data_IF_295878898909
#
_entry.id   IF_295878898909
#
_cell.length_a   1.000
_cell.length_b   1.000
_cell.length_c   1.000
_cell.angle_alpha   90.00
_cell.angle_beta   90.00
_cell.angle_gamma   90.00
#
_symmetry.space_group_name_H-M   'P 1'
#
loop_
_entity.id
_entity.type
_entity.pdbx_description
1 polymer ?
#
# COMPACT_ATOMS: atom_id res chain seq x y z
N UNK A 1 -20.58 -16.91 17.50
CA UNK A 1 -21.21 -15.41 17.26
C UNK A 1 -20.91 -15.42 19.13
N UNK A 2 -19.51 -14.52 19.04
CA UNK A 2 -19.77 -13.83 20.11
C UNK A 2 -20.57 -12.47 20.35
N UNK A 3 -21.26 -12.52 21.17
CA UNK A 3 -21.95 -10.97 21.45
C UNK A 3 -21.21 -10.17 21.69
N UNK A 4 -21.74 -8.97 22.20
CA UNK A 4 -20.85 -7.75 22.38
C UNK A 4 -20.54 -7.66 23.89
N UNK A 5 -21.31 -8.55 24.78
CA UNK A 5 -20.80 -8.84 26.25
C UNK A 5 -19.95 -9.80 26.32
N UNK A 6 -19.68 -10.55 25.04
CA UNK A 6 -18.63 -11.79 24.83
C UNK A 6 -17.05 -10.86 24.55
N UNK A 7 -17.45 -10.18 23.95
CA UNK A 7 -16.13 -9.68 23.61
C UNK A 7 -15.71 -8.52 24.47
N UNK A 8 -16.69 -7.81 25.68
CA UNK A 8 -16.26 -7.06 26.73
C UNK A 8 -15.63 -7.74 27.65
N UNK A 9 -16.17 -8.97 27.85
CA UNK A 9 -15.73 -10.02 28.98
C UNK A 9 -14.43 -10.36 28.39
N UNK A 10 -14.34 -11.04 27.30
CA UNK A 10 -12.52 -11.48 26.81
C UNK A 10 -11.71 -10.20 27.10
N UNK A 11 -12.16 -9.32 27.00
CA UNK A 11 -11.38 -7.73 26.94
C UNK A 11 -11.14 -7.00 28.94
N UNK A 12 -11.82 -7.95 29.15
CA UNK A 12 -11.79 -7.29 30.96
C UNK A 12 -12.09 -5.78 31.09
N UNK A 13 -12.75 -5.30 30.11
CA UNK A 13 -13.47 -4.13 30.27
C UNK A 13 -14.76 -3.78 31.55
N UNK A 14 -14.27 -3.19 32.64
CA UNK A 14 -15.29 -2.55 33.65
C UNK A 14 -17.02 -2.63 33.06
N UNK A 15 -17.30 -3.14 33.95
CA UNK A 15 -19.35 -3.40 33.61
C UNK A 15 -20.00 -2.90 34.51
N UNK A 16 -20.75 -1.78 34.91
CA UNK A 16 -21.30 -1.78 35.85
C UNK A 16 -22.48 -2.43 36.50
N UNK A 17 -22.25 -2.99 35.63
CA UNK A 17 -24.22 -4.09 35.83
C UNK A 17 -23.96 -6.03 36.68
N UNK A 18 -24.32 -5.89 37.51
CA UNK A 18 -24.05 -7.52 37.67
C UNK A 18 -24.84 -8.51 36.62
N UNK A 19 -23.44 -9.89 36.69
CA UNK A 19 -23.80 -10.10 35.41
C UNK A 19 -24.99 -11.79 36.21
N UNK A 20 -25.91 -11.73 35.57
CA UNK A 20 -27.00 -12.67 35.57
C UNK A 20 -26.95 -13.89 35.09
N UNK A 21 -26.37 -15.30 34.69
CA UNK A 21 -26.35 -16.14 34.39
C UNK A 21 -27.39 -16.58 33.13
N UNK A 22 -26.82 -16.94 32.18
CA UNK A 22 -28.30 -17.08 31.42
C UNK A 22 -28.76 -18.69 31.63
N UNK A 23 -30.09 -18.71 31.98
CA UNK A 23 -30.66 -20.18 32.10
C UNK A 23 -31.46 -20.25 31.39
N UNK A 24 -31.60 -21.92 31.36
CA UNK A 24 -32.59 -22.83 29.65
C UNK A 24 -33.84 -21.92 30.01
N UNK A 25 -34.54 -21.48 31.34
CA UNK A 25 -36.26 -21.05 31.37
C UNK A 25 -35.79 -19.52 30.49
N UNK A 26 -34.76 -18.88 30.44
CA UNK A 26 -34.66 -17.81 29.39
C UNK A 26 -34.69 -17.81 28.65
N UNK A 27 -34.01 -19.04 27.75
CA UNK A 27 -34.44 -19.05 26.54
C UNK A 27 -35.94 -19.34 25.85
N UNK A 28 -36.96 -19.66 26.61
CA UNK A 28 -38.00 -20.60 26.54
C UNK A 28 -39.52 -19.50 26.31
N UNK A 29 -39.57 -19.13 25.28
CA UNK A 29 -40.72 -18.16 25.55
C UNK A 29 -41.73 -18.38 25.92
N UNK A 30 -42.09 -18.35 27.08
CA UNK A 30 -42.99 -18.30 28.09
C UNK A 30 -44.19 -16.58 28.07
N UNK A 31 -45.22 -16.48 27.15
CA UNK A 31 -46.17 -15.81 26.95
C UNK A 31 -46.30 -14.53 28.54
N UNK A 32 -45.74 -13.79 28.92
CA UNK A 32 -46.70 -12.84 29.76
C UNK A 32 -46.58 -11.92 28.94
N UNK A 33 -47.20 -10.78 27.86
CA UNK A 33 -47.82 -9.88 27.40
C UNK A 33 -47.28 -8.97 28.26
N UNK A 34 -45.68 -8.49 28.44
CA UNK A 34 -46.14 -6.99 29.22
C UNK A 34 -46.03 -6.04 27.76
N UNK A 35 -47.07 -4.92 28.13
CA UNK A 35 -47.06 -3.75 27.07
C UNK A 35 -46.05 -2.90 27.23
N UNK A 36 -45.45 -3.10 26.31
CA UNK A 36 -44.14 -2.01 25.99
C UNK A 36 -44.92 -0.77 25.99
N UNK A 37 -44.78 0.13 27.19
CA UNK A 37 -44.79 1.48 26.49
C UNK A 37 -43.94 2.04 25.81
N UNK A 38 -44.36 2.77 25.06
CA UNK A 38 -43.72 3.57 23.86
C UNK A 38 -42.38 4.19 23.95
N UNK A 39 -41.32 3.96 23.96
CA UNK A 39 -40.53 5.53 24.28
C UNK A 39 -40.85 6.22 23.63
N UNK A 40 -40.49 7.67 23.67
CA UNK A 40 -40.82 9.05 22.86
C UNK A 40 -40.18 8.93 21.76
N UNK A 41 -40.71 9.15 20.83
CA UNK A 41 -40.19 9.20 19.24
C UNK A 41 -39.76 10.42 18.95
N UNK A 42 -38.61 10.86 19.15
CA UNK A 42 -37.82 12.47 18.82
C UNK A 42 -37.74 12.46 17.76
N UNK A 43 -38.36 13.41 17.17
CA UNK A 43 -38.68 14.06 16.07
C UNK A 43 -37.13 14.68 15.46
N UNK A 44 -37.32 14.48 14.38
CA UNK A 44 -36.21 15.09 13.47
C UNK A 44 -35.97 16.91 13.42
N UNK A 45 -35.09 17.41 13.94
CA UNK A 45 -35.03 18.93 14.62
C UNK A 45 -35.15 19.79 13.26
N UNK A 46 -36.13 20.64 13.06
CA UNK A 46 -36.46 21.38 11.94
C UNK A 46 -34.97 21.99 11.30
N UNK A 47 -34.16 22.17 10.08
CA UNK A 47 -33.18 22.48 9.65
C UNK A 47 -32.24 20.91 9.13
N UNK A 48 -32.41 20.18 10.02
CA UNK A 48 -31.49 18.90 9.50
C UNK A 48 -31.82 18.31 8.39
N UNK A 49 -30.79 17.77 7.43
CA UNK A 49 -31.34 17.19 6.19
C UNK A 49 -31.16 16.08 6.60
N UNK A 50 -32.52 15.14 5.76
CA UNK A 50 -32.94 13.63 6.24
C UNK A 50 -31.72 13.12 6.46
N UNK A 51 -30.79 12.72 5.33
CA UNK A 51 -29.84 12.14 5.06
C UNK A 51 -28.64 11.99 6.46
N UNK A 52 -28.58 13.26 6.81
CA UNK A 52 -27.60 13.66 7.94
C UNK A 52 -28.50 13.38 9.33
N UNK A 53 -29.56 13.72 9.54
CA UNK A 53 -30.72 12.75 10.39
C UNK A 53 -30.61 11.22 10.35
N UNK A 54 -30.63 10.59 9.44
CA UNK A 54 -30.11 9.12 8.89
C UNK A 54 -29.01 8.76 9.55
N UNK A 55 -27.87 9.54 9.13
CA UNK A 55 -26.40 9.01 9.48
C UNK A 55 -26.14 8.99 10.86
N UNK A 56 -26.62 10.42 11.70
CA UNK A 56 -26.36 10.71 12.97
C UNK A 56 -26.77 9.42 13.76
N UNK A 57 -28.80 9.59 13.28
CA UNK A 57 -29.27 8.48 14.64
C UNK A 57 -29.19 7.33 13.94
N UNK A 58 -28.85 6.32 12.48
CA UNK A 58 -28.21 5.27 12.73
C UNK A 58 -26.68 5.01 13.03
N UNK A 59 -25.66 6.30 13.13
CA UNK A 59 -24.75 5.79 13.67
C UNK A 59 -24.45 5.31 15.52
N UNK A 60 -25.91 5.61 16.12
CA UNK A 60 -25.88 5.64 17.18
C UNK A 60 -26.55 4.37 18.22
N UNK A 61 -27.36 4.12 17.07
CA UNK A 61 -27.82 2.81 16.80
C UNK A 61 -27.00 1.99 16.36
N UNK A 62 -26.45 1.36 15.44
CA UNK A 62 -25.80 1.09 14.84
C UNK A 62 -24.48 0.54 15.60
N UNK A 63 -23.87 1.09 16.64
CA UNK A 63 -22.85 0.79 17.34
C UNK A 63 -23.29 -0.57 17.95
N UNK A 64 -24.56 -0.79 18.09
CA UNK A 64 -24.72 -2.15 18.75
C UNK A 64 -25.11 -3.35 17.38
N UNK A 65 -25.11 -3.41 16.31
CA UNK A 65 -25.76 -3.77 15.13
C UNK A 65 -24.79 -4.41 13.95
N UNK A 66 -23.37 -3.91 13.81
CA UNK A 66 -22.72 -3.95 12.63
C UNK A 66 -22.78 -5.09 11.58
N UNK A 67 -23.36 -4.86 10.71
CA UNK A 67 -23.49 -5.91 9.41
C UNK A 67 -22.32 -6.72 8.99
N UNK A 68 -23.06 -8.20 9.08
CA UNK A 68 -21.90 -9.21 9.05
C UNK A 68 -21.32 -8.94 8.01
N UNK A 69 -19.81 -9.46 7.64
CA UNK A 69 -18.87 -9.10 7.01
C UNK A 69 -19.01 -10.82 5.99
N UNK A 70 -19.50 -11.75 6.07
CA UNK A 70 -19.95 -12.98 5.28
C UNK A 70 -21.17 -12.89 4.64
N UNK A 71 -21.22 -13.35 3.56
CA UNK A 71 -22.25 -14.02 2.76
C UNK A 71 -22.96 -14.98 3.51
N UNK A 72 -24.05 -15.34 3.21
CA UNK A 72 -24.66 -16.70 4.15
C UNK A 72 -25.28 -16.79 2.79
N UNK A 73 -25.53 -18.13 2.92
CA UNK A 73 -25.95 -18.90 1.20
C UNK A 73 -27.65 -18.64 1.44
N UNK A 74 -27.90 -17.96 2.21
CA UNK A 74 -29.94 -17.77 2.42
C UNK A 74 -30.02 -16.58 1.49
N UNK A 75 -30.93 -16.87 1.18
CA UNK A 75 -31.91 -15.49 0.27
C UNK A 75 -32.96 -14.59 0.65
N UNK A 76 -32.14 -14.76 2.14
CA UNK A 76 -32.98 -13.42 3.42
C UNK A 76 -32.02 -12.58 3.58
N UNK A 77 -33.21 -11.41 3.03
CA UNK A 77 -32.06 -10.27 2.94
C UNK A 77 -31.46 -9.43 4.21
N UNK A 78 -31.22 -8.48 4.24
CA UNK A 78 -30.17 -7.39 4.83
C UNK A 78 -30.75 -7.10 6.93
N UNK A 79 -31.78 -7.71 6.93
CA UNK A 79 -32.79 -7.62 7.80
C UNK A 79 -32.84 -8.92 9.04
N UNK A 80 -32.26 -8.96 10.19
CA UNK A 80 -32.28 -9.71 10.75
C UNK A 80 -33.96 -10.41 11.37
N UNK A 81 -34.06 -11.04 10.11
CA UNK A 81 -36.00 -11.69 10.68
C UNK A 81 -35.64 -12.57 12.10
N UNK A 82 -36.36 -12.23 13.19
CA UNK A 82 -36.16 -12.49 14.39
C UNK A 82 -35.79 -14.66 14.32
N UNK A 83 -34.31 -14.65 14.52
CA UNK A 83 -34.64 -16.43 14.33
C UNK A 83 -35.96 -17.22 14.76
N UNK A 84 -36.44 -17.77 13.59
CA UNK A 84 -37.34 -18.57 13.27
C UNK A 84 -36.91 -19.83 14.10
N UNK A 85 -36.57 -19.97 15.52
CA UNK A 85 -36.34 -20.93 15.87
C UNK A 85 -37.99 -21.77 16.52
N UNK A 86 -38.27 -21.87 15.15
CA UNK A 86 -39.70 -22.85 15.21
C UNK A 86 -38.98 -24.11 14.51
N UNK A 87 -39.21 -25.31 14.82
CA UNK A 87 -39.18 -27.00 14.72
C UNK A 87 -38.82 -27.24 12.92
N UNK A 88 -37.76 -26.66 12.81
CA UNK A 88 -37.22 -26.86 11.34
C UNK A 88 -36.45 -28.10 12.18
N UNK A 89 -36.40 -29.49 11.66
CA UNK A 89 -35.39 -30.24 11.67
C UNK A 89 -33.79 -29.96 11.80
N UNK A 90 -32.78 -30.02 12.36
CA UNK A 90 -31.80 -29.56 12.13
C UNK A 90 -30.90 -30.67 11.70
N UNK A 91 -30.35 -29.67 10.25
CA UNK A 91 -29.36 -30.14 8.88
C UNK A 91 -28.48 -31.89 9.67
N UNK A 92 -29.13 -32.55 9.69
CA UNK A 92 -27.97 -34.51 9.96
C UNK A 92 -26.60 -33.75 9.48
N UNK A 93 -26.13 -34.00 9.85
CA UNK A 93 -23.97 -33.96 9.78
C UNK A 93 -23.48 -35.62 10.17
N UNK A 94 -22.96 -35.96 9.19
CA UNK A 94 -22.56 -37.62 9.30
C UNK A 94 -21.08 -37.53 8.85
N UNK A 95 -20.23 -38.27 9.80
CA UNK A 95 -18.71 -37.79 9.75
C UNK A 95 -18.57 -38.98 8.51
N UNK A 96 -18.02 -38.50 7.49
CA UNK A 96 -18.06 -39.37 6.37
C UNK A 96 -16.34 -38.96 5.57
N UNK A 97 -16.23 -40.40 4.68
CA UNK A 97 -14.88 -40.17 4.37
C UNK A 97 -15.04 -39.51 3.13
N UNK A 98 -13.83 -39.01 2.59
CA UNK A 98 -13.96 -38.07 1.35
C UNK A 98 -12.84 -38.14 0.80
N UNK A 99 -12.53 -38.66 -0.52
CA UNK A 99 -11.39 -38.10 -1.27
C UNK A 99 -11.14 -37.02 -1.97
N UNK A 100 -10.00 -36.42 -1.89
CA UNK A 100 -9.32 -35.07 -2.43
C UNK A 100 -9.23 -35.05 -3.96
N UNK A 101 -10.31 -34.76 -4.95
CA UNK A 101 -9.41 -35.25 -6.02
C UNK A 101 -8.23 -33.88 -6.37
N UNK A 102 -7.88 -33.26 -5.86
CA UNK A 102 -6.72 -32.29 -6.30
C UNK A 102 -5.21 -33.25 -6.07
N UNK A 103 -5.66 -33.90 -5.20
CA UNK A 103 -4.61 -34.95 -4.44
C UNK A 103 -4.50 -36.06 -5.68
N UNK A 104 -2.56 -36.30 -6.00
CA UNK A 104 -3.05 -37.62 -6.30
C UNK A 104 -2.50 -39.16 -6.10
N UNK A 105 -2.46 -39.00 -4.60
CA UNK A 105 -2.09 -40.10 -3.65
C UNK A 105 -3.50 -41.01 -2.85
N UNK A 106 -4.54 -40.43 -3.77
CA UNK A 106 -5.55 -41.18 -3.60
C UNK A 106 -6.14 -41.26 -2.20
N UNK A 107 -5.34 -40.57 -0.79
CA UNK A 107 -6.02 -40.72 0.63
C UNK A 107 -6.95 -40.18 0.99
N UNK A 108 -7.59 -41.43 1.86
CA UNK A 108 -9.20 -41.19 2.38
C UNK A 108 -9.37 -40.38 3.45
N UNK A 109 -9.85 -38.89 3.51
CA UNK A 109 -9.53 -38.28 5.26
C UNK A 109 -10.81 -38.18 5.27
N UNK A 110 -11.39 -37.68 6.73
CA UNK A 110 -12.62 -37.85 6.86
C UNK A 110 -13.06 -36.28 7.27
N UNK A 111 -14.70 -35.98 6.76
CA UNK A 111 -14.92 -34.53 7.41
C UNK A 111 -15.99 -34.81 7.69
N UNK A 112 -17.23 -33.90 8.69
CA UNK A 112 -18.77 -33.43 8.53
C UNK A 112 -19.20 -33.35 7.25
N UNK A 113 -20.09 -33.63 6.90
CA UNK A 113 -20.65 -33.25 5.69
C UNK A 113 -22.31 -33.46 6.15
N UNK A 114 -22.99 -32.71 5.51
CA UNK A 114 -24.80 -32.44 5.54
C UNK A 114 -24.92 -34.03 4.46
N UNK A 115 -25.90 -34.78 5.08
CA UNK A 115 -26.29 -35.78 4.68
C UNK A 115 -27.12 -35.66 2.99
N UNK A 116 -27.66 -34.45 2.71
CA UNK A 116 -27.93 -34.11 1.38
C UNK A 116 -26.91 -33.56 0.71
N UNK A 117 -25.68 -33.77 0.95
CA UNK A 117 -24.37 -33.35 -0.05
C UNK A 117 -23.47 -34.47 -0.37
N UNK A 118 -24.26 -35.50 0.25
CA UNK A 118 -23.13 -36.76 0.58
C UNK A 118 -22.48 -37.32 -1.10
N UNK A 119 -23.17 -36.79 -2.43
CA UNK A 119 -23.03 -37.01 -4.08
C UNK A 119 -22.00 -36.62 -4.62
N UNK A 120 -21.43 -34.82 -3.63
CA UNK A 120 -21.01 -33.77 -4.18
C UNK A 120 -19.48 -33.76 -3.72
N UNK A 121 -18.67 -33.95 -5.13
CA UNK A 121 -17.14 -33.88 -5.34
C UNK A 121 -16.77 -33.06 -3.82
N UNK A 122 -15.40 -33.07 -3.66
CA UNK A 122 -14.85 -32.24 -2.21
C UNK A 122 -14.79 -30.46 -2.49
N UNK A 123 -15.73 -29.71 -2.33
CA UNK A 123 -16.26 -28.31 -2.77
C UNK A 123 -14.76 -27.43 -2.79
N UNK A 124 -13.49 -27.66 -2.40
CA UNK A 124 -12.40 -27.17 -2.16
C UNK A 124 -11.24 -27.29 -3.69
N UNK A 125 -11.76 -28.64 -3.61
CA UNK A 125 -10.88 -29.22 -4.44
C UNK A 125 -10.85 -28.53 -6.05
N UNK A 126 -11.65 -27.47 -5.87
CA UNK A 126 -11.76 -26.57 -7.49
C UNK A 126 -10.98 -25.24 -7.33
N UNK A 127 -10.55 -25.46 -6.46
CA UNK A 127 -9.49 -24.17 -5.82
C UNK A 127 -7.81 -24.74 -5.98
N UNK A 128 -7.85 -26.09 -5.79
CA UNK A 128 -6.83 -26.32 -6.41
C UNK A 128 -6.15 -25.87 -7.43
N UNK A 129 -5.58 -24.48 -7.75
CA UNK A 129 -4.48 -24.06 -8.74
C UNK A 129 -3.03 -24.44 -8.69
N UNK A 130 -2.70 -25.39 -9.84
CA UNK A 130 -1.09 -25.52 -9.77
C UNK A 130 -0.66 -24.10 -11.09
N UNK A 131 0.60 -23.80 -10.49
CA UNK A 131 1.40 -22.88 -11.39
C UNK A 131 1.94 -23.75 -12.58
N UNK A 132 2.06 -23.45 -13.40
CA UNK A 132 2.67 -23.55 -15.37
C UNK A 132 4.09 -23.53 -14.83
N UNK A 133 4.94 -24.63 -14.54
CA UNK A 133 6.11 -24.45 -14.67
C UNK A 133 7.05 -25.05 -16.11
N UNK A 134 7.87 -23.92 -17.14
CA UNK A 134 7.73 -24.78 -18.16
C UNK A 134 9.25 -25.48 -17.70
N UNK A 135 9.35 -26.07 -18.94
CA UNK A 135 10.53 -27.31 -19.26
C UNK A 135 10.95 -26.95 -20.22
N UNK A 136 12.50 -27.75 -20.47
CA UNK A 136 13.47 -27.18 -20.93
C UNK A 136 14.10 -28.26 -21.57
N UNK A 137 14.66 -28.43 -22.49
CA UNK A 137 14.96 -29.18 -23.31
C UNK A 137 16.88 -29.20 -23.27
N UNK A 138 17.82 -29.99 -23.07
CA UNK A 138 18.95 -29.93 -23.42
C UNK A 138 19.49 -29.13 -24.41
N UNK A 139 19.12 -28.76 -25.56
CA UNK A 139 19.41 -28.16 -26.20
C UNK A 139 19.61 -26.52 -26.07
N UNK A 140 18.12 -26.50 -25.14
CA UNK A 140 17.60 -24.99 -25.22
C UNK A 140 18.58 -24.92 -23.69
N UNK A 141 18.94 -25.78 -23.32
CA UNK A 141 20.09 -25.22 -22.24
C UNK A 141 21.19 -24.65 -22.69
N UNK A 142 21.65 -25.79 -23.65
CA UNK A 142 23.02 -25.50 -24.13
C UNK A 142 23.28 -23.97 -24.88
N UNK A 143 21.74 -23.95 -25.56
CA UNK A 143 21.96 -22.62 -26.47
C UNK A 143 22.13 -21.49 -25.98
N UNK A 144 21.12 -21.30 -24.63
CA UNK A 144 19.90 -20.26 -24.34
C UNK A 144 20.29 -19.91 -22.97
N UNK A 145 20.14 -20.90 -22.24
CA UNK A 145 20.42 -21.03 -20.53
C UNK A 145 21.76 -21.24 -19.92
N UNK A 146 22.74 -20.87 -20.14
CA UNK A 146 24.46 -21.11 -20.24
C UNK A 146 24.55 -19.68 -19.40
N UNK A 147 25.03 -19.73 -17.92
CA UNK A 147 25.49 -18.85 -16.82
C UNK A 147 26.27 -19.05 -16.39
N UNK A 148 27.49 -18.25 -16.04
CA UNK A 148 29.07 -18.58 -15.21
C UNK A 148 28.55 -18.95 -14.20
N UNK A 149 27.51 -18.25 -13.34
CA UNK A 149 27.77 -18.34 -12.25
C UNK A 149 26.42 -19.62 -11.48
N UNK A 150 26.07 -20.23 -12.86
CA UNK A 150 25.15 -21.44 -12.51
C UNK A 150 25.39 -22.41 -13.53
N UNK A 151 25.02 -23.85 -12.66
CA UNK A 151 25.22 -25.02 -13.34
C UNK A 151 23.92 -25.27 -14.01
N UNK A 152 24.23 -26.47 -14.49
CA UNK A 152 22.64 -27.11 -15.32
C UNK A 152 22.33 -28.09 -14.26
N UNK A 153 22.63 -28.39 -13.43
CA UNK A 153 22.09 -29.23 -12.32
C UNK A 153 21.50 -28.60 -11.41
N UNK A 154 22.23 -27.60 -10.68
CA UNK A 154 22.14 -26.41 -9.80
C UNK A 154 20.05 -25.58 -10.84
N UNK A 155 20.37 -25.67 -12.09
CA UNK A 155 18.99 -25.27 -12.46
C UNK A 155 18.05 -25.80 -12.66
N UNK A 156 18.16 -27.31 -12.77
CA UNK A 156 17.84 -28.77 -12.81
C UNK A 156 17.10 -28.88 -11.26
N UNK A 157 18.00 -28.86 -10.54
CA UNK A 157 17.29 -28.48 -8.77
C UNK A 157 16.49 -27.42 -8.61
N UNK A 158 16.60 -26.48 -9.27
CA UNK A 158 15.69 -25.26 -8.76
C UNK A 158 14.80 -25.48 -9.49
N UNK A 159 14.40 -25.76 -10.60
CA UNK A 159 13.00 -26.21 -11.70
C UNK A 159 12.09 -27.65 -11.17
N UNK A 160 13.38 -28.06 -10.31
CA UNK A 160 12.45 -29.43 -9.23
C UNK A 160 11.57 -28.94 -8.35
N UNK A 161 12.50 -28.18 -7.68
CA UNK A 161 11.53 -27.12 -6.30
C UNK A 161 10.93 -26.09 -6.39
N UNK A 162 10.63 -25.83 -7.83
CA UNK A 162 9.53 -25.00 -7.99
C UNK A 162 8.33 -25.46 -8.60
N UNK A 163 8.67 -26.85 -8.98
CA UNK A 163 7.64 -27.65 -9.39
C UNK A 163 6.52 -28.32 -8.44
N UNK A 164 7.82 -28.79 -7.74
CA UNK A 164 7.52 -29.26 -5.59
C UNK A 164 6.42 -28.31 -5.19
N UNK A 165 6.99 -26.96 -5.06
CA UNK A 165 6.24 -26.19 -4.37
C UNK A 165 5.58 -25.04 -4.48
N UNK A 166 5.12 -25.27 -5.96
CA UNK A 166 4.10 -24.10 -6.01
C UNK A 166 5.02 -22.75 -6.56
N UNK A 167 6.15 -22.37 -7.00
CA UNK A 167 6.82 -21.35 -7.05
C UNK A 167 6.76 -20.85 -5.65
N UNK A 168 6.76 -21.06 -4.43
CA UNK A 168 6.92 -20.52 -3.15
C UNK A 168 7.64 -20.08 -2.76
N UNK A 169 9.10 -19.38 -3.34
CA UNK A 169 10.58 -19.28 -3.07
C UNK A 169 11.00 -19.33 -2.07
N UNK A 170 10.25 -18.77 -0.70
CA UNK A 170 10.67 -19.12 0.16
C UNK A 170 10.84 -20.27 1.17
N UNK A 171 9.76 -21.18 0.51
CA UNK A 171 10.30 -22.81 0.68
C UNK A 171 11.09 -23.58 0.14
N UNK A 172 11.30 -22.99 -1.13
CA UNK A 172 12.02 -23.37 -2.06
C UNK A 172 13.48 -22.92 -1.64
N UNK A 173 14.18 -21.54 -1.03
CA UNK A 173 15.07 -21.45 -0.45
C UNK A 173 15.50 -22.02 0.61
N UNK A 174 14.30 -22.30 1.98
CA UNK A 174 14.29 -23.30 2.79
C UNK A 174 15.11 -24.38 2.32
N UNK A 175 14.41 -25.36 1.74
CA UNK A 175 14.72 -26.57 0.90
C UNK A 175 16.13 -26.69 0.18
N UNK A 176 16.47 -25.60 -0.43
CA UNK A 176 17.23 -25.61 -0.81
C UNK A 176 18.63 -26.42 -0.35
N UNK A 177 19.46 -27.05 -1.15
CA UNK A 177 20.63 -28.32 -1.24
C UNK A 177 21.97 -27.20 -0.84
N UNK A 178 22.01 -27.14 0.15
CA UNK A 178 23.31 -26.20 0.81
C UNK A 178 24.04 -26.82 0.78
N UNK A 179 24.45 -28.20 0.93
CA UNK A 179 25.50 -28.98 1.22
C UNK A 179 25.87 -29.41 -0.27
N UNK A 180 25.36 -29.20 -1.64
CA UNK A 180 25.90 -29.62 -2.65
C UNK A 180 25.56 -28.51 -3.41
N UNK A 181 25.30 -27.37 -3.82
CA UNK A 181 25.59 -25.74 -3.95
C UNK A 181 25.69 -24.72 -3.53
N UNK A 182 26.05 -23.95 -3.72
CA UNK A 182 26.16 -22.78 -3.03
C UNK A 182 25.04 -21.95 -2.50
N UNK A 183 25.63 -21.35 -1.45
CA UNK A 183 24.30 -20.65 -0.63
C UNK A 183 23.76 -19.56 -1.55
N UNK A 184 22.13 -19.43 -1.98
CA UNK A 184 21.95 -18.48 -2.91
C UNK A 184 20.88 -17.79 -2.35
N UNK A 185 20.80 -16.41 -2.51
CA UNK A 185 19.61 -15.76 -1.72
C UNK A 185 18.46 -15.99 -2.60
N UNK A 186 17.36 -15.93 -2.00
CA UNK A 186 15.83 -15.97 -2.09
C UNK A 186 15.66 -14.93 -3.37
N UNK A 187 16.24 -14.15 -3.72
CA UNK A 187 16.65 -12.72 -5.13
C UNK A 187 17.41 -13.55 -6.36
N UNK A 188 18.51 -14.39 -6.00
CA UNK A 188 19.28 -14.94 -6.97
C UNK A 188 18.45 -16.01 -7.40
N UNK A 189 17.59 -17.12 -6.63
CA UNK A 189 17.03 -17.83 -7.13
C UNK A 189 15.69 -17.22 -7.68
N UNK A 190 14.84 -16.41 -7.63
CA UNK A 190 13.99 -15.11 -8.57
C UNK A 190 14.83 -15.12 -9.62
N UNK A 191 15.44 -14.22 -9.71
CA UNK A 191 16.06 -14.06 -10.42
C UNK A 191 16.48 -14.84 -12.20
N UNK A 192 17.28 -16.20 -11.82
CA UNK A 192 17.24 -17.30 -12.23
C UNK A 192 16.44 -17.77 -13.17
N UNK A 193 14.98 -17.84 -12.11
CA UNK A 193 13.81 -18.17 -12.37
C UNK A 193 13.35 -17.68 -13.70
N UNK A 194 13.31 -16.29 -13.54
CA UNK A 194 12.37 -15.47 -14.07
C UNK A 194 13.41 -15.11 -15.35
N UNK A 195 14.40 -15.35 -15.87
CA UNK A 195 15.35 -14.53 -16.34
C UNK A 195 15.22 -16.19 -17.80
N UNK A 196 15.18 -17.19 -16.94
CA UNK A 196 15.38 -18.79 -18.23
C UNK A 196 13.95 -18.53 -18.54
N UNK A 197 12.38 -17.88 -17.44
CA UNK A 197 11.17 -18.33 -18.17
C UNK A 197 11.40 -16.90 -19.61
N UNK A 198 11.89 -16.02 -19.10
CA UNK A 198 12.04 -14.91 -20.85
C UNK A 198 12.81 -15.10 -21.43
N UNK A 199 13.92 -16.09 -21.35
CA UNK A 199 14.37 -16.59 -22.42
C UNK A 199 13.95 -17.68 -23.18
N UNK A 200 13.38 -18.71 -22.81
CA UNK A 200 12.26 -19.39 -23.41
C UNK A 200 11.05 -19.21 -24.13
N UNK A 201 10.62 -18.03 -22.89
CA UNK A 201 9.61 -17.69 -24.23
C UNK A 201 9.58 -16.47 -25.50
N UNK A 202 11.23 -15.96 -25.44
CA UNK A 202 11.88 -15.72 -26.19
C UNK A 202 12.50 -16.36 -27.33
N UNK A 203 12.66 -17.82 -26.85
CA UNK A 203 13.03 -18.28 -28.34
C UNK A 203 12.34 -19.21 -28.77
N UNK A 204 10.90 -19.69 -28.18
CA UNK A 204 9.89 -20.22 -28.63
C UNK A 204 8.98 -19.27 -29.08
N UNK A 205 8.96 -17.94 -29.13
CA UNK A 205 8.29 -17.11 -29.52
C UNK A 205 8.07 -17.56 -31.25
N UNK A 206 7.41 -17.62 -31.85
CA UNK A 206 7.19 -17.70 -33.54
C UNK A 206 6.55 -16.08 -33.80
N UNK A 207 6.78 -15.57 -34.96
CA UNK A 207 6.49 -14.57 -35.11
C UNK A 207 4.90 -14.37 -35.16
N UNK A 208 4.64 -13.72 -34.45
CA UNK A 208 3.36 -13.23 -33.94
C UNK A 208 3.57 -11.80 -32.44
N UNK A 209 2.62 -11.48 -32.01
CA UNK A 209 2.28 -10.61 -30.95
C UNK A 209 3.63 -10.97 -29.53
N UNK A 210 4.36 -9.73 -29.42
CA UNK A 210 5.40 -10.01 -28.86
C UNK A 210 4.63 -10.68 -27.14
N UNK A 211 5.87 -11.30 -27.41
CA UNK A 211 5.46 -12.17 -25.67
C UNK A 211 5.46 -10.92 -24.29
N UNK A 212 4.77 -11.02 -23.40
CA UNK A 212 4.73 -10.62 -22.10
C UNK A 212 5.81 -11.27 -21.14
N UNK A 213 7.00 -10.43 -21.42
CA UNK A 213 7.83 -10.84 -20.52
C UNK A 213 8.25 -10.40 -19.03
N UNK A 214 8.48 -10.71 -18.07
CA UNK A 214 7.91 -10.28 -16.48
C UNK A 214 9.25 -9.94 -16.16
N UNK A 215 10.28 -8.82 -16.13
CA UNK A 215 11.22 -8.13 -15.55
C UNK A 215 11.32 -8.59 -14.10
N UNK A 216 12.14 -9.42 -13.43
CA UNK A 216 12.16 -9.21 -12.19
C UNK A 216 13.70 -8.76 -12.04
N UNK A 217 13.65 -7.12 -11.26
CA UNK A 217 15.14 -6.88 -10.58
C UNK A 217 15.46 -7.23 -9.36
N UNK A 218 16.18 -7.95 -9.63
CA UNK A 218 16.91 -8.49 -8.42
C UNK A 218 17.51 -7.39 -7.40
N UNK A 219 18.70 -6.79 -7.72
CA UNK A 219 19.19 -5.28 -7.33
C UNK A 219 18.36 -4.45 -6.48
N UNK A 220 16.73 -3.89 -7.43
CA UNK A 220 15.41 -3.20 -6.69
C UNK A 220 15.27 -3.84 -5.36
N UNK A 221 14.50 -5.21 -5.48
CA UNK A 221 14.46 -6.09 -4.50
C UNK A 221 15.21 -6.38 -3.15
N UNK A 222 16.61 -6.36 -3.48
CA UNK A 222 17.68 -6.58 -2.37
C UNK A 222 17.71 -5.32 -1.52
N UNK A 223 17.47 -4.33 -2.45
CA UNK A 223 17.61 -2.84 -1.69
C UNK A 223 16.37 -2.66 -1.39
N UNK A 224 14.82 -3.04 -1.80
CA UNK A 224 14.05 -2.69 -0.62
C UNK A 224 13.77 -3.53 0.67
N UNK A 225 14.16 -4.71 0.72
CA UNK A 225 14.34 -5.52 1.71
C UNK A 225 15.33 -5.40 2.73
N UNK A 226 16.70 -4.52 2.41
CA UNK A 226 17.60 -3.62 3.29
C UNK A 226 16.63 -2.68 3.75
N UNK A 227 16.37 -1.87 3.32
CA UNK A 227 15.69 -0.59 3.72
C UNK A 227 13.99 -1.04 4.55
N UNK A 228 13.50 -2.39 4.32
CA UNK A 228 12.56 -2.67 5.32
C UNK A 228 13.12 -3.34 6.26
N UNK A 229 14.27 -3.99 6.73
CA UNK A 229 15.15 -4.61 7.77
C UNK A 229 15.70 -3.40 8.51
N UNK A 230 16.10 -2.12 8.13
CA UNK A 230 16.76 -1.14 8.44
C UNK A 230 15.16 -0.22 9.10
N UNK A 231 14.57 -0.29 8.65
CA UNK A 231 13.15 -0.03 9.60
C UNK A 231 12.77 -0.54 10.65
N UNK A 232 12.45 -2.48 10.55
CA UNK A 232 12.10 -3.17 11.22
C UNK A 232 13.05 -3.53 12.58
N UNK A 233 14.28 -2.57 12.31
CA UNK A 233 15.12 -3.03 13.36
C UNK A 233 15.91 -1.43 13.97
N UNK A 234 14.65 -0.92 13.76
CA UNK A 234 14.64 0.63 14.12
C UNK A 234 14.30 0.95 15.82
N UNK A 235 15.71 1.16 16.62
CA UNK A 235 15.31 1.21 18.38
C UNK A 235 14.55 2.71 18.25
N UNK A 236 13.75 3.01 19.66
CA UNK A 236 13.46 4.19 19.92
C UNK A 236 14.01 5.72 20.20
N UNK A 237 15.33 5.31 20.57
CA UNK A 237 16.37 5.87 20.70
C UNK A 237 16.85 6.41 19.22
N UNK A 238 17.21 5.85 18.10
CA UNK A 238 17.48 5.87 17.09
C UNK A 238 15.81 6.55 16.43
N UNK A 239 15.29 6.69 16.80
CA UNK A 239 14.12 7.67 16.30
C UNK A 239 13.78 8.99 16.63
N UNK A 240 14.43 9.17 18.32
CA UNK A 240 14.70 10.01 18.78
C UNK A 240 15.96 11.22 17.99
N UNK A 241 16.78 10.32 18.30
CA UNK A 241 17.79 10.59 17.67
C UNK A 241 17.79 11.37 16.24
N UNK A 242 17.16 10.67 15.51
CA UNK A 242 17.26 11.31 14.04
C UNK A 242 15.68 12.47 13.99
N UNK A 243 14.85 12.65 15.23
CA UNK A 243 14.01 13.56 15.00
C UNK A 243 14.46 14.92 15.31
N UNK A 244 15.50 14.60 16.54
CA UNK A 244 16.41 16.10 16.78
C UNK A 244 17.37 15.91 15.70
N UNK A 245 18.17 15.41 14.68
CA UNK A 245 18.67 15.75 13.69
C UNK A 245 17.91 16.34 12.53
N UNK A 246 16.93 16.06 12.29
CA UNK A 246 15.88 16.19 11.00
C UNK A 246 15.76 18.00 12.17
N UNK A 247 15.03 18.28 13.25
CA UNK A 247 14.77 19.43 13.74
C UNK A 247 16.17 20.87 13.67
N UNK A 248 17.56 19.86 14.08
CA UNK A 248 18.42 20.68 13.69
C UNK A 248 18.90 21.06 12.29
N UNK A 249 19.25 20.02 11.42
CA UNK A 249 18.88 20.50 10.01
C UNK A 249 18.00 21.51 9.95
N UNK A 250 16.56 21.43 9.92
CA UNK A 250 15.50 22.37 9.81
C UNK A 250 15.99 23.96 10.38
N UNK A 251 16.60 23.99 11.32
CA UNK A 251 17.34 24.96 11.96
C UNK A 251 18.43 25.56 11.34
N UNK A 252 19.41 25.02 10.36
CA UNK A 252 20.44 25.35 9.69
C UNK A 252 20.10 25.51 8.31
N UNK A 253 18.98 24.91 8.13
CA UNK A 253 18.60 25.33 6.52
C UNK A 253 17.59 26.56 6.79
N UNK A 254 16.90 26.86 7.95
CA UNK A 254 16.26 28.87 8.00
C UNK A 254 17.13 29.54 8.30
N UNK A 255 18.64 29.01 9.14
CA UNK A 255 19.29 30.19 9.26
C UNK A 255 19.99 30.53 7.67
N UNK A 256 20.37 29.67 7.34
CA UNK A 256 21.33 29.61 5.67
C UNK A 256 20.40 30.67 4.70
N UNK A 257 18.82 30.12 4.35
CA UNK A 257 17.89 31.09 4.24
C UNK A 257 17.81 32.32 4.59
N UNK A 258 17.99 32.69 5.44
CA UNK A 258 18.11 33.72 5.85
C UNK A 258 19.46 34.65 5.80
N UNK A 259 20.25 34.22 5.84
CA UNK A 259 21.73 34.62 5.15
C UNK A 259 21.75 34.96 3.96
N UNK A 260 21.03 34.17 2.85
CA UNK A 260 21.11 34.28 2.02
C UNK A 260 20.22 35.06 1.03
N UNK A 261 18.85 35.78 1.78
CA UNK A 261 17.90 36.83 1.64
C UNK A 261 19.08 38.14 2.05
N UNK A 262 19.44 38.32 3.20
CA UNK A 262 20.46 39.36 3.72
C UNK A 262 21.43 39.78 2.58
N UNK A 263 21.94 38.73 2.45
CA UNK A 263 22.92 39.00 1.32
C UNK A 263 22.62 39.18 -0.07
N UNK A 264 21.62 38.91 -0.56
CA UNK A 264 20.54 39.39 -1.29
C UNK A 264 20.06 40.77 -1.11
N UNK A 265 19.51 41.20 -0.48
CA UNK A 265 19.11 42.31 -0.05
C UNK A 265 20.24 43.21 0.06
N UNK A 266 21.70 43.11 0.87
CA UNK A 266 22.75 44.18 0.84
C UNK A 266 23.09 43.95 -0.96
N UNK A 267 23.19 42.94 -1.76
CA UNK A 267 23.64 42.71 -3.21
C UNK A 267 23.05 43.85 -3.70
N UNK A 268 21.31 44.26 -3.67
CA UNK A 268 20.04 44.67 -4.35
C UNK A 268 20.85 46.62 -3.93
N UNK A 269 21.07 46.64 -2.83
CA UNK A 269 21.57 47.93 -1.97
C UNK A 269 22.53 48.74 -2.01
N UNK A 270 23.80 47.93 -2.72
CA UNK A 270 25.04 47.85 -3.58
C UNK A 270 24.59 48.27 -4.91
N UNK A 271 23.84 47.58 -5.63
CA UNK A 271 23.54 47.94 -7.31
C UNK A 271 22.99 48.91 -7.36
N UNK A 272 22.20 49.04 -6.61
CA UNK A 272 20.92 50.51 -6.26
C UNK A 272 22.42 51.50 -6.25
N UNK A 273 23.07 51.79 -5.34
CA UNK A 273 24.10 52.43 -4.36
C UNK A 273 25.03 53.24 -5.67
N UNK A 274 25.64 52.11 -6.54
CA UNK A 274 26.26 52.05 -7.86
C UNK A 274 25.31 52.64 -8.90
N UNK A 275 24.57 52.03 -9.13
CA UNK A 275 23.05 52.85 -10.54
C UNK A 275 23.13 54.29 -10.18
N UNK A 276 23.32 54.72 -8.85
CA UNK A 276 22.68 56.21 -8.45
C UNK A 276 24.08 56.77 -8.37
N UNK A 277 25.17 56.33 -8.06
CA UNK A 277 26.51 57.11 -8.72
C UNK A 277 26.41 57.00 -9.75
N UNK A 278 26.58 56.10 -10.97
CA UNK A 278 26.38 56.57 -12.45
C UNK A 278 25.54 57.15 -13.10
N UNK A 279 24.36 57.63 -12.32
CA UNK A 279 23.29 58.13 -13.09
C UNK A 279 23.51 59.68 -12.28
N UNK A 280 24.41 60.17 -11.00
CA UNK A 280 24.77 61.31 -11.21
C UNK A 280 25.96 61.72 -11.75
N UNK A 281 26.84 60.63 -12.21
CA UNK A 281 28.18 60.98 -12.39
C UNK A 281 27.67 61.56 -14.24
N UNK A 282 26.72 60.52 -14.92
CA UNK A 282 25.98 60.81 -16.47
C UNK A 282 25.58 62.40 -16.10
N UNK A 283 24.85 63.10 -15.53
CA UNK A 283 24.10 64.16 -14.92
C UNK A 283 25.36 65.54 -15.21
N UNK A 284 26.37 65.39 -14.17
CA UNK A 284 27.87 65.71 -13.91
C UNK A 284 28.25 66.03 -15.30
N UNK A 285 28.39 64.91 -16.01
CA UNK A 285 28.99 65.26 -17.61
C UNK A 285 27.96 65.76 -18.44
N UNK A 286 26.51 65.77 -18.60
CA UNK A 286 25.57 66.44 -19.36
C UNK A 286 25.83 67.84 -19.28
N UNK A 287 25.82 67.93 -17.40
CA UNK A 287 25.44 69.56 -17.10
C UNK A 287 27.24 70.41 -17.46
N UNK A 288 28.12 69.90 -17.28
CA UNK A 288 29.29 70.00 -17.94
C UNK A 288 29.13 70.20 -19.44
N UNK A 289 28.57 69.56 -20.52
CA UNK A 289 28.12 69.89 -21.93
C UNK A 289 27.67 71.07 -22.17
N UNK A 290 26.41 70.73 -21.39
CA UNK A 290 25.63 72.17 -21.70
C UNK A 290 26.54 73.80 -20.82
N UNK A 291 26.88 73.19 -20.46
CA UNK A 291 27.76 74.75 -19.51
C UNK A 291 29.15 75.19 -20.84
N UNK A 292 29.52 73.78 -21.53
CA UNK A 292 30.31 74.31 -22.46
C UNK A 292 29.92 74.88 -23.87
N UNK A 293 28.47 74.23 -24.07
CA UNK A 293 27.57 74.98 -25.33
C UNK A 293 27.10 76.46 -24.70
N UNK A 294 26.74 76.75 -23.58
CA UNK A 294 26.66 78.00 -23.48
C UNK A 294 27.92 79.49 -23.54
N UNK A 295 29.02 78.28 -23.21
CA UNK A 295 30.09 79.53 -23.29
C UNK A 295 30.61 79.60 -25.26
N UNK A 296 30.24 78.64 -25.82
CA UNK A 296 30.49 78.69 -27.12
C UNK A 296 28.98 80.00 -27.90
N UNK A 297 28.26 79.29 -27.53
CA UNK A 297 26.87 80.90 -28.09
C UNK A 297 27.67 81.97 -27.51
N UNK A 298 27.89 82.27 -25.94
CA UNK A 298 28.60 83.68 -25.52
C UNK A 298 29.96 84.17 -26.59
N UNK A 299 30.51 83.48 -27.30
CA UNK A 299 32.09 83.52 -28.14
C UNK A 299 31.70 83.77 -29.76
N UNK A 300 30.42 83.58 -30.12
CA UNK A 300 29.81 83.41 -31.28
C UNK A 300 28.51 84.74 -31.32
N UNK A 301 28.18 85.63 -30.36
CA UNK A 301 27.25 86.59 -30.05
C UNK A 301 28.22 87.57 -30.35
N UNK A 302 29.63 87.77 -30.18
CA UNK A 302 30.52 88.57 -29.98
C UNK A 302 31.49 89.05 -31.56
N UNK A 303 30.73 87.88 -32.67
CA UNK A 303 31.72 88.40 -33.54
C UNK A 303 30.89 88.60 -34.43
N UNK A 304 29.44 89.19 -34.36
CA UNK A 304 28.87 89.74 -35.47
C UNK A 304 28.42 91.38 -35.31
N UNK A 305 29.12 92.23 -34.84
CA UNK A 305 28.71 93.49 -35.51
C UNK A 305 29.83 94.50 -35.28
N UNK A 306 30.64 93.86 -37.09
CA UNK A 306 31.56 95.01 -38.06
C UNK A 306 31.81 94.90 -39.22
N UNK A 307 30.02 95.06 -40.03
CA UNK A 307 30.36 95.56 -41.59
C UNK A 307 29.06 95.86 -41.56
N UNK A 308 29.01 97.18 -41.84
CA UNK A 308 28.25 98.03 -43.13
C UNK A 308 28.59 99.46 -43.19
N UNK A 309 29.67 99.09 -44.38
CA UNK A 309 30.18 100.83 -45.13
C UNK A 309 29.39 99.95 -46.40
#
# INVERSE_FOLDING_TARGET
MAMNCDIRDILELDTDKPYEPVTKKSLMNDKKCKTKKAEPTFKRPEGMHRELWGLLWTDNKYMKDTPPILPTDVNQGYKQMKAKIGSQKVRPWKWMPFTNPARKDGTIFLHWRRVADEAKDYPFARFNKTVDVPTYSDLEYQQHLHDDSWTRHETDHLFDLCRRFDLRFIVIHDRWDRSKYPNRSVEDIKERYYNICNTLVKVRATQGPEPKIWVFDASHERKRKLQLIKLFNRTPKLVEEEEHLIAELKKIELRKKEREKKTQDLQKLITAADSNIDNRRVERKTTKKKVYQQQKLKEGSLSTVRSFT
#
